data_IF_645218636788
#
_entry.id   IF_645218636788
#
_cell.length_a   1.000
_cell.length_b   1.000
_cell.length_c   1.000
_cell.angle_alpha   90.00
_cell.angle_beta   90.00
_cell.angle_gamma   90.00
#
_symmetry.space_group_name_H-M   'P 1'
#
loop_
_entity.id
_entity.type
_entity.pdbx_description
1 polymer ?
#
# COMPACT_ATOMS: atom_id res chain seq x y z
N UNK A 1 -86.01 22.40 -14.61
CA UNK A 1 -86.01 23.09 -16.08
C UNK A 1 -84.53 24.29 -16.05
N UNK A 2 -83.36 23.71 -15.59
CA UNK A 2 -82.61 23.70 -17.26
C UNK A 2 -81.31 23.40 -16.50
N UNK A 3 -80.69 22.09 -16.34
CA UNK A 3 -78.97 21.63 -17.67
C UNK A 3 -78.36 22.64 -18.15
N UNK A 4 -76.92 21.96 -17.84
CA UNK A 4 -75.86 21.96 -18.58
C UNK A 4 -75.47 23.35 -18.91
N UNK A 5 -73.77 23.22 -18.46
CA UNK A 5 -72.92 23.24 -19.30
C UNK A 5 -71.55 23.41 -18.93
N UNK A 6 -70.43 22.84 -18.64
CA UNK A 6 -69.22 22.83 -18.48
C UNK A 6 -68.65 22.70 -19.80
N UNK A 7 -67.62 23.42 -20.54
CA UNK A 7 -67.02 23.18 -21.35
C UNK A 7 -64.99 23.28 -21.36
N UNK A 8 -63.93 22.47 -21.46
CA UNK A 8 -62.82 22.13 -21.43
C UNK A 8 -61.90 22.93 -22.09
N UNK A 9 -60.88 23.40 -21.43
CA UNK A 9 -59.81 24.04 -22.29
C UNK A 9 -58.93 23.21 -21.99
N UNK A 10 -57.90 23.09 -23.28
CA UNK A 10 -56.65 21.69 -23.58
C UNK A 10 -55.43 22.49 -23.68
N UNK A 11 -54.31 21.67 -23.38
CA UNK A 11 -53.14 21.87 -23.79
C UNK A 11 -51.97 22.39 -23.01
N UNK A 12 -51.06 21.90 -22.68
CA UNK A 12 -49.67 22.25 -22.80
C UNK A 12 -48.86 20.82 -22.02
N UNK A 13 -48.16 20.55 -23.43
CA UNK A 13 -47.64 19.34 -23.18
C UNK A 13 -46.26 18.28 -21.82
N UNK A 14 -46.45 17.37 -21.20
CA UNK A 14 -45.31 16.99 -20.42
C UNK A 14 -44.51 16.18 -21.38
N UNK A 15 -43.15 16.56 -21.52
CA UNK A 15 -42.66 15.59 -21.76
C UNK A 15 -41.05 15.06 -20.61
N UNK A 16 -41.34 13.99 -20.63
CA UNK A 16 -40.77 13.14 -19.02
C UNK A 16 -39.24 12.83 -19.35
N UNK A 17 -38.23 13.42 -20.17
CA UNK A 17 -37.01 12.81 -20.66
C UNK A 17 -35.81 13.94 -20.53
N UNK A 18 -36.26 14.65 -19.85
CA UNK A 18 -34.51 15.13 -19.49
C UNK A 18 -34.26 14.89 -18.17
N UNK A 19 -33.28 13.92 -17.68
CA UNK A 19 -32.64 13.45 -16.85
C UNK A 19 -31.06 13.98 -17.19
N UNK A 20 -30.85 15.39 -16.85
CA UNK A 20 -30.16 16.16 -16.43
C UNK A 20 -29.22 15.31 -15.65
N UNK A 21 -28.01 14.85 -16.24
CA UNK A 21 -26.36 13.84 -15.50
C UNK A 21 -26.17 14.92 -15.19
N UNK A 22 -25.84 15.79 -13.93
CA UNK A 22 -25.21 16.50 -12.81
C UNK A 22 -23.88 15.65 -12.73
N UNK A 23 -22.57 15.06 -13.70
CA UNK A 23 -22.04 14.84 -12.88
C UNK A 23 -20.91 15.55 -11.94
N UNK A 24 -21.22 15.06 -11.31
CA UNK A 24 -20.19 15.65 -10.15
C UNK A 24 -18.94 15.79 -10.34
N UNK A 25 -18.21 16.52 -10.97
CA UNK A 25 -16.87 16.84 -11.72
C UNK A 25 -16.29 17.43 -10.24
N UNK A 26 -16.11 17.39 -9.48
CA UNK A 26 -15.40 17.55 -8.40
C UNK A 26 -14.72 16.32 -7.65
N UNK A 27 -13.63 15.34 -8.76
CA UNK A 27 -12.89 14.58 -8.07
C UNK A 27 -11.53 16.07 -8.73
N UNK A 28 -10.32 15.62 -8.08
CA UNK A 28 -9.37 16.69 -8.39
C UNK A 28 -8.88 15.62 -9.56
N UNK A 29 -8.59 16.60 -10.50
CA UNK A 29 -7.46 16.13 -12.11
C UNK A 29 -6.38 15.72 -11.38
N UNK A 30 -5.88 14.00 -11.24
CA UNK A 30 -4.64 13.94 -11.44
C UNK A 30 -3.82 14.43 -12.18
N UNK A 31 -2.84 15.48 -12.22
CA UNK A 31 -2.09 16.19 -13.31
C UNK A 31 -1.04 14.48 -13.43
N UNK A 32 -1.25 13.89 -14.76
CA UNK A 32 -0.12 12.87 -15.06
C UNK A 32 0.61 13.70 -15.88
N UNK A 33 1.79 12.94 -15.78
CA UNK A 33 3.40 13.35 -16.29
C UNK A 33 4.01 12.39 -17.34
N UNK A 34 4.97 12.49 -18.22
CA UNK A 34 5.72 11.61 -18.94
C UNK A 34 6.70 11.22 -18.11
N UNK A 35 7.17 10.05 -18.15
CA UNK A 35 8.10 9.01 -17.65
C UNK A 35 9.52 9.91 -17.55
N UNK A 36 9.50 10.69 -18.06
CA UNK A 36 10.79 11.20 -18.18
C UNK A 36 11.29 12.25 -16.85
N UNK A 37 9.88 12.77 -16.87
CA UNK A 37 10.11 13.86 -15.50
C UNK A 37 9.88 13.35 -14.17
N UNK A 38 9.66 11.88 -14.26
CA UNK A 38 9.63 11.06 -12.98
C UNK A 38 11.35 10.61 -13.19
N UNK A 39 12.05 10.14 -13.78
CA UNK A 39 13.05 9.22 -13.77
C UNK A 39 14.21 10.02 -12.64
N UNK A 40 14.01 10.64 -11.59
CA UNK A 40 14.64 10.80 -10.57
C UNK A 40 14.06 10.81 -9.78
N UNK A 41 12.68 10.35 -9.36
CA UNK A 41 11.21 9.82 -8.56
C UNK A 41 11.73 7.99 -8.81
N UNK A 42 11.66 7.63 -9.79
CA UNK A 42 12.11 6.35 -9.54
C UNK A 42 13.44 5.74 -9.20
N UNK A 43 14.59 6.53 -9.54
CA UNK A 43 15.84 6.46 -9.37
C UNK A 43 16.37 6.04 -7.78
N UNK A 44 15.20 7.11 -7.35
CA UNK A 44 15.44 7.42 -5.90
C UNK A 44 14.40 5.99 -4.75
N UNK A 45 13.21 5.80 -5.80
CA UNK A 45 12.52 4.72 -4.73
C UNK A 45 13.34 3.27 -5.03
N UNK A 46 13.88 2.93 -6.05
CA UNK A 46 15.00 2.06 -6.43
C UNK A 46 15.74 1.54 -5.34
N UNK A 47 16.37 3.19 -5.12
CA UNK A 47 18.26 3.10 -4.08
C UNK A 47 17.57 2.80 -2.99
N UNK A 48 15.91 3.53 -2.45
CA UNK A 48 15.71 3.66 -1.18
C UNK A 48 15.52 2.04 -0.84
N UNK A 49 14.73 1.09 -1.42
CA UNK A 49 14.29 -0.04 -1.32
C UNK A 49 15.48 -1.21 -1.55
N UNK A 50 16.23 -0.60 -2.28
CA UNK A 50 17.86 -1.82 -2.34
C UNK A 50 18.20 -1.57 -0.94
N UNK A 51 18.26 -0.23 -0.14
CA UNK A 51 19.21 -0.06 1.05
C UNK A 51 18.33 -0.56 2.14
N UNK A 52 17.06 -0.22 1.77
CA UNK A 52 15.79 -1.03 2.98
C UNK A 52 15.58 -2.42 3.13
N UNK A 53 16.07 -3.20 2.29
CA UNK A 53 16.09 -4.71 1.97
C UNK A 53 17.68 -4.98 2.32
N UNK A 54 18.51 -4.50 1.92
CA UNK A 54 19.92 -4.80 2.80
C UNK A 54 19.76 -4.91 4.28
N UNK A 55 19.11 -3.72 4.67
CA UNK A 55 18.48 -3.77 6.56
C UNK A 55 17.53 -4.40 6.84
N UNK A 56 16.83 -5.05 6.08
CA UNK A 56 16.02 -6.22 6.66
C UNK A 56 16.66 -7.29 6.53
N UNK A 57 17.50 -7.56 5.48
CA UNK A 57 18.43 -9.06 6.01
C UNK A 57 19.20 -8.97 7.04
N UNK A 58 20.18 -8.14 7.04
CA UNK A 58 20.65 -7.86 8.61
C UNK A 58 19.69 -8.43 9.57
N UNK A 59 18.74 -8.02 9.52
CA UNK A 59 17.96 -7.89 10.65
C UNK A 59 17.74 -9.30 11.17
N UNK A 60 17.34 -9.83 9.82
CA UNK A 60 16.75 -11.59 9.89
C UNK A 60 18.28 -12.02 10.60
N UNK A 61 19.79 -12.09 10.07
CA UNK A 61 20.68 -12.60 10.68
C UNK A 61 20.56 -12.40 11.93
N UNK A 62 20.60 -10.71 12.88
CA UNK A 62 20.65 -10.41 13.97
C UNK A 62 19.87 -11.32 14.94
N UNK A 63 18.32 -11.05 14.56
CA UNK A 63 17.68 -11.87 15.04
C UNK A 63 18.23 -12.92 15.88
N UNK A 64 18.04 -13.75 14.72
CA UNK A 64 18.30 -15.69 14.46
C UNK A 64 19.44 -15.78 15.04
N UNK A 65 20.94 -15.10 15.55
CA UNK A 65 21.93 -14.50 16.31
C UNK A 65 21.55 -14.54 17.87
N UNK A 66 20.75 -13.67 17.97
CA UNK A 66 20.37 -12.96 19.32
C UNK A 66 19.30 -14.23 19.93
N UNK A 67 18.69 -14.87 19.25
CA UNK A 67 17.96 -15.87 20.01
C UNK A 67 18.86 -16.74 20.45
N UNK A 68 19.69 -17.40 19.59
CA UNK A 68 20.44 -18.58 19.81
C UNK A 68 21.56 -17.87 20.85
N UNK A 69 22.03 -16.93 21.36
CA UNK A 69 22.49 -16.52 22.36
C UNK A 69 22.05 -16.10 23.43
N UNK A 70 20.25 -16.19 23.65
CA UNK A 70 19.31 -16.13 24.88
C UNK A 70 19.45 -14.44 25.27
N UNK A 71 19.99 -13.21 24.28
CA UNK A 71 20.23 -11.89 24.64
C UNK A 71 18.90 -11.46 24.30
N UNK A 72 17.40 -11.89 24.88
CA UNK A 72 15.81 -11.48 25.51
C UNK A 72 15.93 -9.84 24.49
N UNK A 73 17.01 -8.80 25.51
CA UNK A 73 16.90 -7.18 25.72
C UNK A 73 17.88 -6.82 23.72
N UNK A 74 18.62 -7.89 23.45
CA UNK A 74 19.20 -7.14 22.16
C UNK A 74 18.11 -7.74 21.32
N UNK A 75 17.48 -8.70 21.43
CA UNK A 75 16.19 -9.18 20.40
C UNK A 75 15.07 -8.39 19.85
N UNK A 76 14.78 -7.89 21.35
CA UNK A 76 13.58 -6.91 20.95
C UNK A 76 13.73 -5.98 20.63
N UNK A 77 14.97 -5.29 21.01
CA UNK A 77 15.38 -4.22 20.10
C UNK A 77 15.63 -4.33 18.54
N UNK A 78 16.26 -5.34 18.46
CA UNK A 78 16.26 -5.94 16.91
C UNK A 78 14.78 -6.21 16.32
N UNK A 79 14.13 -7.01 17.09
CA UNK A 79 13.14 -6.46 16.39
C UNK A 79 12.19 -5.46 15.91
N UNK A 80 12.26 -4.72 17.30
CA UNK A 80 11.24 -2.96 16.58
C UNK A 80 12.27 -2.43 15.69
N UNK A 81 13.06 -2.68 15.23
CA UNK A 81 14.56 -1.99 14.43
C UNK A 81 13.58 -2.41 13.15
N UNK A 82 13.45 -4.02 13.03
CA UNK A 82 13.48 -4.70 11.56
C UNK A 82 11.94 -4.21 11.61
N UNK A 83 10.51 -4.02 12.49
CA UNK A 83 9.84 -3.48 12.30
C UNK A 83 9.53 -2.25 11.33
N UNK A 84 10.34 -0.98 12.26
CA UNK A 84 10.49 -0.05 11.81
C UNK A 84 11.19 0.65 10.06
N UNK A 85 11.76 -0.77 9.49
CA UNK A 85 12.17 -1.12 8.43
C UNK A 85 11.37 -1.43 7.00
N UNK A 86 10.33 -2.69 8.03
CA UNK A 86 9.24 -2.95 7.38
C UNK A 86 8.38 -1.97 6.60
N UNK A 87 8.25 -0.87 8.09
CA UNK A 87 7.23 0.04 7.66
C UNK A 87 7.89 1.35 7.00
N UNK A 88 9.25 1.74 6.91
CA UNK A 88 9.95 2.12 5.35
C UNK A 88 9.32 1.31 3.96
N UNK A 89 9.87 0.25 4.13
CA UNK A 89 9.42 -0.34 2.78
C UNK A 89 8.02 -0.03 2.41
N UNK A 90 7.33 -0.39 3.36
CA UNK A 90 5.83 -0.53 2.55
C UNK A 90 5.35 1.16 2.30
N UNK A 91 5.88 2.09 2.78
CA UNK A 91 5.80 3.31 2.91
C UNK A 91 6.53 3.80 0.98
N UNK A 92 7.68 3.77 1.09
CA UNK A 92 7.90 3.61 -0.25
C UNK A 92 7.51 2.57 -1.51
N UNK A 93 6.81 1.43 -1.24
CA UNK A 93 6.09 0.66 -2.09
C UNK A 93 4.69 1.59 -2.50
N UNK A 94 4.36 1.96 -1.54
CA UNK A 94 3.27 3.68 -1.34
C UNK A 94 3.44 4.65 -2.44
N UNK A 95 4.47 5.10 -2.36
CA UNK A 95 5.00 6.51 -2.90
C UNK A 95 5.21 5.89 -4.23
N UNK A 96 5.94 5.02 -4.55
CA UNK A 96 5.49 4.04 -5.78
C UNK A 96 4.52 4.21 -6.76
N UNK A 97 3.10 3.68 -5.75
CA UNK A 97 1.59 3.18 -6.35
C UNK A 97 1.37 4.62 -6.80
N UNK A 98 1.63 5.85 -5.95
CA UNK A 98 1.34 7.19 -6.22
C UNK A 98 1.90 8.15 -7.02
N UNK A 99 3.00 7.63 -7.11
CA UNK A 99 3.83 7.96 -8.91
C UNK A 99 3.26 7.44 -9.81
N UNK A 100 2.49 6.23 -9.86
CA UNK A 100 2.26 5.19 -11.46
C UNK A 100 0.88 6.26 -10.90
N UNK A 101 0.09 6.51 -10.54
CA UNK A 101 -1.27 6.95 -10.85
C UNK A 101 -0.72 8.50 -11.05
N UNK A 102 0.32 8.91 -11.00
CA UNK A 102 0.58 10.35 -11.99
C UNK A 102 1.12 10.26 -13.26
N UNK A 103 1.36 9.24 -13.73
CA UNK A 103 2.33 8.38 -15.11
C UNK A 103 0.86 8.61 -16.09
N UNK A 104 1.39 9.42 -17.36
CA UNK A 104 0.65 9.24 -18.91
C UNK A 104 -0.13 8.10 -18.90
N UNK A 105 -0.98 7.27 -19.42
CA UNK A 105 -1.39 5.97 -19.98
C UNK A 105 0.01 5.34 -20.88
N UNK A 106 0.07 5.75 -21.78
CA UNK A 106 0.71 5.52 -22.81
C UNK A 106 2.35 5.28 -21.75
N UNK A 107 2.93 5.56 -20.79
CA UNK A 107 3.93 5.46 -20.30
C UNK A 107 3.99 4.14 -19.39
N UNK A 108 2.44 3.77 -18.88
CA UNK A 108 2.73 3.28 -17.81
C UNK A 108 3.37 1.80 -17.64
N UNK A 109 3.54 1.04 -18.27
CA UNK A 109 3.94 0.12 -18.91
C UNK A 109 5.49 0.12 -18.34
N UNK A 110 6.32 1.37 -19.16
CA UNK A 110 7.95 1.60 -19.13
C UNK A 110 7.99 1.76 -17.50
N UNK A 111 7.01 2.73 -16.85
CA UNK A 111 7.30 3.03 -15.18
C UNK A 111 7.38 1.67 -14.51
N UNK A 112 6.58 0.74 -14.67
CA UNK A 112 6.10 -0.73 -14.29
C UNK A 112 7.44 -1.72 -14.35
N UNK A 113 7.89 -1.52 -15.65
CA UNK A 113 8.99 -2.12 -15.98
C UNK A 113 9.97 -1.88 -14.89
N UNK A 114 10.33 -0.31 -14.82
CA UNK A 114 11.74 0.43 -13.88
C UNK A 114 11.60 0.11 -12.60
N UNK A 115 10.00 0.21 -12.15
CA UNK A 115 9.94 -0.28 -10.86
C UNK A 115 9.96 -1.93 -10.03
N UNK A 116 9.22 -2.70 -10.86
CA UNK A 116 8.85 -4.13 -10.89
C UNK A 116 9.95 -5.07 -10.05
N UNK A 117 10.77 -5.45 -10.85
CA UNK A 117 11.90 -6.17 -10.00
C UNK A 117 12.17 -5.12 -8.36
N UNK A 118 12.25 -4.27 -8.04
CA UNK A 118 12.97 -3.60 -6.71
C UNK A 118 11.19 -4.10 -6.00
N UNK A 119 10.20 -3.50 -6.52
CA UNK A 119 9.42 -3.81 -5.90
C UNK A 119 8.37 -5.39 -5.43
N UNK A 120 8.73 -6.09 -6.82
CA UNK A 120 8.60 -7.86 -6.35
C UNK A 120 9.43 -8.66 -5.26
N UNK A 121 10.87 -7.74 -5.32
CA UNK A 121 12.02 -8.43 -4.03
C UNK A 121 11.34 -7.81 -2.72
N UNK A 122 11.24 -6.62 -2.95
CA UNK A 122 10.53 -6.10 -1.15
C UNK A 122 9.17 -6.37 -0.96
N UNK A 123 8.36 -6.83 -2.03
CA UNK A 123 7.32 -7.55 -1.10
C UNK A 123 7.66 -9.45 -1.02
N UNK A 124 8.03 -10.17 -1.64
CA UNK A 124 8.88 -10.77 -1.49
C UNK A 124 9.65 -11.07 0.19
N UNK A 125 11.04 -9.93 0.33
CA UNK A 125 11.38 -10.31 1.72
C UNK A 125 10.64 -9.64 2.60
N UNK A 126 9.78 -8.88 2.91
CA UNK A 126 8.81 -8.43 3.66
C UNK A 126 7.78 -9.44 4.37
N UNK A 127 7.16 -10.89 3.22
CA UNK A 127 6.30 -12.12 3.52
C UNK A 127 7.68 -13.23 3.93
N UNK A 128 8.78 -13.03 3.77
CA UNK A 128 9.78 -13.95 3.96
C UNK A 128 10.25 -13.75 5.42
N UNK A 129 10.21 -12.59 5.90
CA UNK A 129 10.71 -11.98 7.27
C UNK A 129 9.06 -12.41 8.20
N UNK A 130 8.29 -11.99 7.85
CA UNK A 130 6.53 -11.96 8.58
C UNK A 130 7.16 -13.30 8.89
N UNK A 131 7.00 -14.50 7.81
CA UNK A 131 7.34 -15.62 8.10
C UNK A 131 7.93 -16.37 9.40
N UNK A 132 9.18 -15.96 8.91
CA UNK A 132 10.29 -16.19 9.71
C UNK A 132 10.02 -15.81 11.31
N UNK A 133 9.49 -14.64 11.08
CA UNK A 133 9.43 -14.07 13.18
C UNK A 133 7.93 -15.29 13.35
N UNK A 134 7.26 -15.12 12.27
CA UNK A 134 6.21 -16.00 12.82
C UNK A 134 6.39 -17.24 13.16
N UNK A 135 7.22 -17.90 12.94
CA UNK A 135 8.02 -19.50 13.18
C UNK A 135 8.69 -19.37 14.66
N UNK A 136 9.92 -18.52 14.34
CA UNK A 136 10.26 -18.19 15.90
C UNK A 136 9.18 -17.90 17.04
N UNK A 137 7.99 -16.95 16.76
CA UNK A 137 7.08 -16.86 18.12
C UNK A 137 6.76 -18.08 18.53
N UNK A 138 7.29 -19.20 18.79
CA UNK A 138 6.39 -20.57 19.03
C UNK A 138 7.57 -21.31 19.31
N UNK A 139 8.67 -20.48 19.69
CA UNK A 139 9.36 -20.58 20.89
C UNK A 139 9.52 -20.43 22.33
N UNK A 140 8.27 -20.53 23.24
CA UNK A 140 8.19 -19.93 23.94
C UNK A 140 8.88 -20.82 25.54
N UNK A 141 9.36 -19.80 26.46
CA UNK A 141 10.49 -20.49 27.18
C UNK A 141 9.74 -21.08 28.50
N UNK A 142 9.88 -22.70 28.52
CA UNK A 142 9.73 -23.72 29.35
C UNK A 142 10.48 -23.30 30.41
N UNK A 143 10.08 -22.66 31.11
CA UNK A 143 10.27 -22.31 32.88
C UNK A 143 9.47 -23.14 33.81
N UNK A 144 9.85 -24.45 33.06
CA UNK A 144 10.16 -25.68 34.26
C UNK A 144 10.56 -25.45 35.42
N UNK A 145 9.77 -25.19 36.65
CA UNK A 145 9.74 -25.49 37.62
C UNK A 145 11.28 -25.49 38.62
N UNK A 146 11.22 -24.51 39.97
CA UNK A 146 11.52 -25.10 40.84
C UNK A 146 10.55 -24.76 42.13
N UNK A 147 9.47 -26.13 42.12
CA UNK A 147 8.86 -26.17 43.63
C UNK A 147 10.17 -26.31 44.55
N UNK A 148 10.19 -25.33 45.66
CA UNK A 148 10.51 -25.52 47.07
C UNK A 148 9.52 -25.07 47.81
N UNK A 149 8.90 -26.12 48.91
CA UNK A 149 9.12 -26.46 50.01
C UNK A 149 8.21 -26.04 50.93
#
# INVERSE_FOLDING_TARGET
VVSDVLKTSTMASFDPHEKETVADNNSPEITKYSIKRLELSIKKFVKVLDIDLDRLYKHTANISRLTNAEDWNGLHKEQVNAARTIQQIKANIKEIEKARNQVKDEDLHLFDGKVHKVKSKALFAMEEFMNFIGMESTVSPLTSDTGFG
#
